data_IF_204959404122
#
_entry.id   IF_204959404122
#
_cell.length_a   1.000
_cell.length_b   1.000
_cell.length_c   1.000
_cell.angle_alpha   90.00
_cell.angle_beta   90.00
_cell.angle_gamma   90.00
#
_symmetry.space_group_name_H-M   'P 1'
#
loop_
_entity.id
_entity.type
_entity.pdbx_description
1 polymer ?
#
# COMPACT_ATOMS: atom_id res chain seq x y z
N UNK A 1 1.24 39.49 -39.14
CA UNK A 1 1.20 37.88 -38.96
C UNK A 1 2.39 37.61 -38.80
N UNK A 2 3.50 38.45 -37.91
CA UNK A 2 4.46 37.87 -37.20
C UNK A 2 3.98 36.88 -35.65
N UNK A 3 2.88 38.03 -34.79
CA UNK A 3 2.64 37.37 -33.54
C UNK A 3 2.17 35.96 -33.60
N UNK A 4 1.71 35.34 -34.62
CA UNK A 4 0.71 34.09 -34.81
C UNK A 4 1.60 32.97 -35.28
N UNK A 5 2.86 33.62 -35.47
CA UNK A 5 3.54 32.49 -35.95
C UNK A 5 4.22 32.19 -34.44
N UNK A 6 4.47 33.11 -34.04
CA UNK A 6 5.13 33.15 -32.99
C UNK A 6 4.27 32.10 -31.68
N UNK A 7 3.52 32.30 -31.33
CA UNK A 7 2.19 31.70 -30.86
C UNK A 7 2.29 30.22 -31.46
N UNK A 8 2.37 29.82 -32.62
CA UNK A 8 2.71 28.56 -33.09
C UNK A 8 3.63 27.80 -33.18
N UNK A 9 5.04 28.51 -33.13
CA UNK A 9 5.61 27.58 -32.45
C UNK A 9 6.19 27.04 -31.12
N UNK A 10 5.64 28.45 -30.43
CA UNK A 10 5.25 28.29 -28.68
C UNK A 10 4.75 26.62 -28.66
N UNK A 11 3.08 26.93 -29.40
CA UNK A 11 2.46 25.72 -28.88
C UNK A 11 2.74 24.20 -29.47
N UNK A 12 3.65 24.54 -30.93
CA UNK A 12 4.33 23.25 -31.40
C UNK A 12 5.20 22.72 -30.22
N UNK A 13 6.27 23.24 -29.68
CA UNK A 13 7.07 23.01 -29.02
C UNK A 13 6.60 22.46 -27.73
N UNK A 14 5.47 23.28 -27.21
CA UNK A 14 5.00 22.75 -26.07
C UNK A 14 4.42 21.17 -26.12
N UNK A 15 3.99 21.24 -26.95
CA UNK A 15 3.22 20.02 -27.56
C UNK A 15 4.55 18.69 -27.68
N UNK A 16 5.90 18.72 -28.54
CA UNK A 16 6.64 17.98 -28.11
C UNK A 16 7.44 17.78 -27.27
N UNK A 17 7.98 18.93 -26.05
CA UNK A 17 7.89 18.13 -24.83
C UNK A 17 7.45 17.32 -23.96
N UNK A 18 5.88 17.35 -24.21
CA UNK A 18 4.74 16.77 -23.68
C UNK A 18 4.94 15.16 -24.20
N UNK A 19 4.88 14.86 -25.42
CA UNK A 19 5.41 13.53 -26.60
C UNK A 19 6.26 13.31 -25.92
N UNK A 20 7.49 14.02 -25.61
CA UNK A 20 8.63 13.68 -25.51
C UNK A 20 9.05 12.56 -24.05
N UNK A 21 8.60 13.59 -23.14
CA UNK A 21 8.50 13.30 -21.63
C UNK A 21 7.49 11.78 -21.41
N UNK A 22 6.07 11.77 -22.37
CA UNK A 22 5.64 10.94 -22.11
C UNK A 22 6.03 9.98 -22.99
N UNK A 23 6.37 9.56 -23.55
CA UNK A 23 7.58 8.67 -24.70
C UNK A 23 8.84 8.15 -23.37
N UNK A 24 9.30 8.91 -22.51
CA UNK A 24 10.87 8.41 -21.95
C UNK A 24 9.85 8.11 -21.20
N UNK A 25 8.73 8.02 -20.27
CA UNK A 25 8.11 7.59 -19.28
C UNK A 25 7.43 6.52 -19.67
N UNK A 26 7.69 5.91 -20.96
CA UNK A 26 6.36 4.61 -21.81
C UNK A 26 7.75 3.70 -22.04
N UNK A 27 9.09 4.57 -22.17
CA UNK A 27 10.24 3.21 -22.59
C UNK A 27 10.97 2.80 -21.14
N UNK A 28 10.26 1.45 -20.83
CA UNK A 28 10.59 0.78 -19.41
C UNK A 28 12.32 0.64 -19.90
N UNK A 29 12.55 1.21 -18.69
CA UNK A 29 14.30 1.22 -18.53
C UNK A 29 15.06 -0.43 -19.36
N UNK A 30 15.48 0.04 -21.10
CA UNK A 30 16.26 -0.84 -20.88
C UNK A 30 17.74 -1.21 -20.42
N UNK A 31 17.79 -2.76 -19.83
CA UNK A 31 18.98 -3.47 -20.10
C UNK A 31 20.33 -3.19 -19.23
N UNK A 32 20.72 -3.33 -18.14
CA UNK A 32 21.95 -3.76 -17.48
C UNK A 32 21.90 -5.21 -16.64
N UNK A 33 22.19 -5.48 -17.03
CA UNK A 33 21.94 -7.04 -16.36
C UNK A 33 22.35 -7.35 -15.44
N UNK A 34 22.15 -7.36 -14.61
CA UNK A 34 22.27 -7.70 -12.94
C UNK A 34 21.21 -8.70 -12.77
N UNK A 35 20.98 -10.32 -12.00
CA UNK A 35 20.25 -10.78 -11.45
C UNK A 35 19.18 -10.62 -11.22
N UNK A 36 17.98 -11.44 -12.43
CA UNK A 36 16.46 -12.30 -12.17
C UNK A 36 16.23 -12.27 -10.81
N UNK A 37 15.15 -10.57 -10.64
CA UNK A 37 14.09 -10.13 -10.26
C UNK A 37 12.97 -10.02 -10.93
N UNK A 38 12.35 -10.52 -11.13
CA UNK A 38 10.22 -10.00 -11.31
C UNK A 38 10.00 -9.44 -10.43
N UNK A 39 9.92 -7.95 -10.65
CA UNK A 39 8.50 -7.37 -9.93
C UNK A 39 7.29 -7.07 -11.20
N UNK A 40 6.58 -8.37 -11.27
CA UNK A 40 5.58 -8.03 -11.74
C UNK A 40 4.32 -8.32 -10.72
N UNK A 41 3.30 -7.09 -10.91
CA UNK A 41 2.37 -7.55 -10.20
C UNK A 41 2.09 -7.43 -8.55
N UNK A 42 2.31 -6.97 -6.84
CA UNK A 42 2.49 -7.56 -5.72
C UNK A 42 1.48 -8.40 -5.09
N UNK A 43 0.82 -9.50 -6.23
CA UNK A 43 0.97 -10.72 -5.84
C UNK A 43 2.79 -11.25 -5.07
N UNK A 44 2.88 -11.50 -4.13
CA UNK A 44 3.92 -12.51 -4.24
C UNK A 44 5.11 -12.06 -3.52
N UNK A 45 5.50 -11.82 -2.36
CA UNK A 45 6.66 -11.82 -1.24
C UNK A 45 6.74 -13.67 -1.08
N UNK A 46 7.49 -14.12 -2.08
CA UNK A 46 7.82 -15.31 -1.31
C UNK A 46 8.61 -14.89 0.02
N UNK A 47 8.12 -15.78 1.09
CA UNK A 47 9.04 -15.97 2.22
C UNK A 47 8.72 -17.23 1.94
N UNK A 48 9.90 -17.80 1.59
CA UNK A 48 10.50 -19.39 1.75
C UNK A 48 10.35 -19.29 3.31
N UNK A 49 9.56 -19.56 4.04
CA UNK A 49 9.82 -20.32 5.59
C UNK A 49 8.83 -21.69 5.60
N UNK A 50 9.43 -22.65 5.01
CA UNK A 50 8.68 -24.06 5.31
C UNK A 50 8.58 -24.11 6.94
N UNK A 51 7.40 -25.07 7.66
CA UNK A 51 7.22 -25.04 8.88
C UNK A 51 5.97 -24.11 9.44
N UNK A 52 4.83 -24.79 9.53
CA UNK A 52 4.26 -26.36 10.12
C UNK A 52 3.22 -26.18 9.64
N UNK A 53 2.33 -27.74 8.90
CA UNK A 53 0.84 -27.97 8.72
C UNK A 53 0.85 -28.05 9.85
N UNK A 54 -0.43 -27.39 10.59
CA UNK A 54 -1.27 -27.71 12.09
C UNK A 54 -2.02 -26.95 11.88
N UNK A 55 -3.75 -27.55 11.46
CA UNK A 55 -4.88 -26.68 11.42
C UNK A 55 -5.52 -26.17 12.06
N UNK A 56 -4.75 -24.97 12.50
CA UNK A 56 -4.86 -23.75 13.34
C UNK A 56 -5.06 -22.82 12.32
N UNK A 57 -6.33 -22.28 12.07
CA UNK A 57 -6.91 -21.31 10.93
C UNK A 57 -5.61 -20.07 11.41
N UNK A 58 -4.85 -19.56 10.00
CA UNK A 58 -3.56 -18.91 10.10
C UNK A 58 -3.81 -17.76 10.09
N UNK A 59 -4.10 -17.03 11.62
CA UNK A 59 -4.00 -16.00 11.48
C UNK A 59 -3.15 -14.85 10.88
N UNK A 60 -2.91 -14.18 10.13
CA UNK A 60 -2.07 -13.32 9.19
C UNK A 60 -2.29 -12.16 9.71
N UNK A 61 -1.04 -11.50 10.46
CA UNK A 61 -0.89 -9.94 10.52
C UNK A 61 -0.82 -9.32 9.37
N UNK A 62 -1.42 -7.85 9.02
CA UNK A 62 -1.81 -7.32 7.88
C UNK A 62 -2.33 -5.76 8.19
N UNK A 63 -1.00 -5.22 8.83
CA UNK A 63 -1.65 -4.03 9.00
C UNK A 63 -1.73 -2.53 7.82
N UNK A 64 -1.88 -1.56 7.82
CA UNK A 64 -1.84 -1.01 6.83
C UNK A 64 -0.38 0.25 7.43
N UNK A 65 0.00 0.04 8.51
CA UNK A 65 1.74 0.78 8.64
C UNK A 65 2.91 -0.35 8.02
N UNK A 66 2.42 -1.49 6.96
CA UNK A 66 3.38 -2.30 6.59
C UNK A 66 4.22 -2.65 7.84
N UNK A 67 4.00 -3.34 8.77
CA UNK A 67 4.39 -3.60 9.55
C UNK A 67 3.86 -4.84 9.92
N UNK A 68 4.17 -6.52 9.82
CA UNK A 68 4.02 -7.49 9.86
C UNK A 68 3.88 -8.16 11.04
N UNK A 69 4.65 -7.98 12.02
CA UNK A 69 5.02 -8.31 13.70
C UNK A 69 4.04 -8.26 14.36
N UNK A 70 3.40 -9.37 14.91
CA UNK A 70 2.34 -9.35 16.51
C UNK A 70 2.80 -8.43 17.06
N UNK A 71 1.79 -7.61 17.84
CA UNK A 71 2.36 -7.34 19.11
C UNK A 71 1.06 -7.47 20.28
N UNK A 72 1.05 -6.73 21.55
CA UNK A 72 0.12 -7.04 22.24
C UNK A 72 -1.41 -6.34 22.22
N UNK A 73 -1.32 -5.32 21.43
CA UNK A 73 -2.56 -5.02 21.02
C UNK A 73 -2.80 -4.85 19.15
N UNK A 74 -3.68 -6.06 19.03
CA UNK A 74 -4.30 -6.27 18.06
C UNK A 74 -5.36 -6.49 17.93
N UNK A 75 -6.36 -6.29 16.86
CA UNK A 75 -7.44 -6.27 16.43
C UNK A 75 -7.60 -7.54 15.70
N UNK A 76 -8.12 -8.40 15.58
CA UNK A 76 -9.45 -8.97 14.33
C UNK A 76 -10.58 -8.42 13.55
N UNK A 77 -10.45 -9.26 12.38
CA UNK A 77 -11.21 -8.51 11.22
C UNK A 77 -12.74 -9.92 11.64
N UNK A 78 -13.88 -9.16 11.39
CA UNK A 78 -14.91 -9.43 11.68
C UNK A 78 -15.01 -11.01 10.94
N UNK A 79 -14.91 -10.79 9.69
CA UNK A 79 -15.08 -11.45 8.04
C UNK A 79 -14.17 -12.51 8.64
N UNK A 80 -14.86 -13.96 8.82
CA UNK A 80 -14.74 -15.06 9.56
C UNK A 80 -13.28 -16.17 7.93
N UNK A 81 -13.75 -15.16 6.98
CA UNK A 81 -12.97 -15.67 5.42
C UNK A 81 -11.69 -14.61 5.33
N UNK A 82 -11.56 -13.70 6.11
CA UNK A 82 -10.34 -12.61 5.94
C UNK A 82 -9.40 -12.69 7.13
N UNK A 83 -9.73 -13.49 8.19
CA UNK A 83 -8.76 -13.74 9.28
C UNK A 83 -7.45 -13.26 9.52
N UNK A 84 -7.46 -11.71 9.31
CA UNK A 84 -6.44 -11.03 9.64
C UNK A 84 -6.53 -10.51 10.95
N UNK A 85 -5.21 -9.47 11.26
CA UNK A 85 -5.14 -8.78 12.82
C UNK A 85 -4.55 -7.80 12.30
N UNK A 86 -4.86 -6.58 12.43
CA UNK A 86 -4.11 -5.13 12.58
C UNK A 86 -3.52 -4.60 14.03
N UNK A 87 -2.94 -3.71 14.09
CA UNK A 87 -2.44 -2.96 15.21
C UNK A 87 -3.43 -2.31 15.75
N UNK A 88 -3.93 -2.18 17.00
CA UNK A 88 -5.49 -1.23 17.45
C UNK A 88 -4.71 0.47 16.81
N UNK A 89 -3.77 0.21 17.97
CA UNK A 89 -3.32 1.82 17.58
C UNK A 89 -3.03 2.46 16.28
N UNK A 90 -2.85 1.46 15.11
CA UNK A 90 -3.07 1.72 13.64
C UNK A 90 -4.27 2.41 13.40
N UNK A 91 -5.81 1.64 13.59
CA UNK A 91 -7.16 0.95 12.96
C UNK A 91 -7.83 1.57 14.04
N UNK A 92 -7.88 2.06 15.39
CA UNK A 92 -8.84 2.58 16.16
C UNK A 92 -8.32 3.92 16.72
N UNK A 93 -9.01 4.60 16.02
CA UNK A 93 -8.85 6.07 16.11
C UNK A 93 -9.69 6.64 17.60
N UNK A 94 -9.18 7.28 18.41
CA UNK A 94 -9.95 7.85 19.57
C UNK A 94 -10.72 8.87 19.64
N UNK A 95 -11.64 8.69 19.48
CA UNK A 95 -13.15 9.83 19.57
C UNK A 95 -12.87 10.89 20.69
N UNK A 96 -12.08 10.88 21.76
CA UNK A 96 -11.99 11.60 22.23
C UNK A 96 -10.46 11.80 22.93
N UNK A 97 -9.70 13.08 22.25
CA UNK A 97 -8.45 13.08 22.52
C UNK A 97 -8.04 13.46 24.20
N UNK A 98 -9.48 14.72 24.48
CA UNK A 98 -9.19 14.88 26.31
C UNK A 98 -9.76 14.02 27.32
N UNK A 99 -10.09 12.63 26.96
CA UNK A 99 -10.14 11.73 28.26
C UNK A 99 -8.37 11.21 28.36
N UNK A 100 -7.45 11.74 28.76
CA UNK A 100 -6.28 11.65 28.94
C UNK A 100 -6.22 10.27 30.66
N UNK A 101 -7.55 9.81 30.76
CA UNK A 101 -6.90 9.22 31.73
C UNK A 101 -7.33 7.94 31.89
N UNK A 102 -7.81 7.41 30.39
CA UNK A 102 -8.12 5.85 29.97
C UNK A 102 -7.49 5.13 29.25
N UNK A 103 -6.30 4.30 29.64
CA UNK A 103 -4.91 4.24 29.09
C UNK A 103 -5.22 2.87 27.59
N UNK A 104 -6.42 2.81 27.46
CA UNK A 104 -6.60 2.27 25.80
C UNK A 104 -7.82 2.41 25.43
N UNK A 105 -7.96 3.03 23.90
CA UNK A 105 -8.88 3.28 23.00
C UNK A 105 -9.94 2.21 23.81
N UNK A 106 -11.29 2.30 23.46
CA UNK A 106 -12.32 1.56 23.69
C UNK A 106 -12.47 0.74 22.43
N UNK A 107 -11.96 -0.62 22.22
CA UNK A 107 -12.26 -1.29 21.54
C UNK A 107 -13.43 -1.54 20.47
N UNK A 108 -13.89 -0.98 19.23
CA UNK A 108 -14.57 -1.32 18.65
C UNK A 108 -15.40 -2.83 18.68
N UNK A 109 -16.73 -2.97 18.96
CA UNK A 109 -17.73 -4.47 18.93
C UNK A 109 -17.49 -4.91 17.71
N UNK A 110 -17.43 -4.27 16.42
CA UNK A 110 -17.06 -4.95 15.43
C UNK A 110 -16.20 -3.96 14.30
N UNK A 111 -15.47 -4.87 13.80
CA UNK A 111 -13.92 -4.46 13.37
C UNK A 111 -13.81 -5.02 11.88
N UNK A 112 -13.39 -4.11 10.39
CA UNK A 112 -13.46 -4.77 9.44
C UNK A 112 -11.79 -3.95 8.95
N UNK A 113 -11.43 -4.46 8.44
CA UNK A 113 -10.31 -4.24 7.54
C UNK A 113 -10.31 -3.63 6.39
N UNK A 114 -9.57 -3.19 5.71
CA UNK A 114 -9.33 -1.91 4.15
C UNK A 114 -9.79 -3.12 3.08
N UNK A 115 -9.89 -4.33 3.59
CA UNK A 115 -10.32 -5.15 2.09
C UNK A 115 -11.39 -5.97 2.47
N UNK A 116 -12.01 -5.37 3.62
CA UNK A 116 -13.57 -6.00 4.05
C UNK A 116 -14.30 -5.08 3.92
#
# INVERSE_FOLDING_TARGET
MVYKRKKMVEREMAVKIVENTFRKMQEPASNVAVSRSHIESGHSVKSKKKSDDSGELNVKVRCPCGNSKPNDSMIKCVDPQCNIRQHVGCVVIPENEKSANSISPDLPSRFYCEMC
#
